data_IF_853510365260
#
_entry.id   IF_853510365260
#
_cell.length_a   1.000
_cell.length_b   1.000
_cell.length_c   1.000
_cell.angle_alpha   90.00
_cell.angle_beta   90.00
_cell.angle_gamma   90.00
#
_symmetry.space_group_name_H-M   'P 1'
#
loop_
_entity.id
_entity.type
_entity.pdbx_description
1 polymer ?
#
# COMPACT_ATOMS: atom_id res chain seq x y z
N UNK A 1 26.12 -18.15 -1.55
CA UNK A 1 24.76 -18.39 -2.27
C UNK A 1 23.51 -18.16 -1.60
N UNK A 2 23.61 -19.61 -0.30
CA UNK A 2 22.37 -19.93 0.80
C UNK A 2 21.98 -18.84 1.60
N UNK A 3 23.71 -18.14 2.09
CA UNK A 3 23.15 -17.22 2.96
C UNK A 3 22.59 -15.94 2.74
N UNK A 4 23.15 -15.66 1.82
CA UNK A 4 22.21 -13.72 1.38
C UNK A 4 20.55 -14.19 0.77
N UNK A 5 20.33 -15.50 0.18
CA UNK A 5 18.78 -15.66 0.28
C UNK A 5 18.22 -16.13 0.89
N UNK A 6 18.83 -16.65 2.14
CA UNK A 6 18.36 -16.90 3.45
C UNK A 6 17.55 -15.80 4.18
N UNK A 7 18.79 -14.50 4.27
CA UNK A 7 18.15 -13.39 4.46
C UNK A 7 16.83 -12.24 3.99
N UNK A 8 17.49 -12.02 2.53
CA UNK A 8 16.15 -11.99 1.57
C UNK A 8 14.91 -12.00 2.31
N UNK A 9 14.62 -13.67 2.13
CA UNK A 9 13.37 -14.57 2.72
C UNK A 9 12.94 -14.01 3.89
N UNK A 10 13.99 -14.17 5.27
CA UNK A 10 13.81 -13.37 6.28
C UNK A 10 13.26 -12.12 6.65
N UNK A 11 13.73 -11.16 5.56
CA UNK A 11 13.25 -9.85 5.64
C UNK A 11 11.84 -9.76 5.25
N UNK A 12 11.70 -10.84 4.01
CA UNK A 12 10.39 -10.75 3.28
C UNK A 12 8.82 -10.86 4.43
N UNK A 13 9.70 -11.76 5.41
CA UNK A 13 8.93 -12.95 6.00
C UNK A 13 8.16 -11.63 7.43
N UNK A 14 9.22 -10.63 7.68
CA UNK A 14 9.23 -9.77 8.63
C UNK A 14 8.07 -8.75 8.21
N UNK A 15 8.36 -8.42 6.57
CA UNK A 15 7.45 -7.50 6.21
C UNK A 15 6.11 -7.79 6.22
N UNK A 16 6.09 -9.21 5.58
CA UNK A 16 4.18 -9.92 5.60
C UNK A 16 3.76 -10.18 7.12
N UNK A 17 4.52 -10.86 8.16
CA UNK A 17 4.16 -10.58 9.74
C UNK A 17 3.44 -9.41 10.31
N UNK A 18 3.99 -8.36 9.86
CA UNK A 18 3.56 -6.92 9.99
C UNK A 18 2.48 -6.58 9.21
N UNK A 19 1.93 -6.54 8.29
CA UNK A 19 1.17 -6.40 7.68
C UNK A 19 -0.02 -7.10 7.96
N UNK A 20 0.20 -8.75 8.56
CA UNK A 20 -1.24 -9.13 9.04
C UNK A 20 -1.32 -8.53 10.39
N UNK A 21 -0.60 -8.16 10.97
CA UNK A 21 -0.34 -7.47 12.58
C UNK A 21 -1.28 -6.20 12.41
N UNK A 22 -0.68 -5.51 11.52
CA UNK A 22 -1.66 -4.46 10.69
C UNK A 22 -3.12 -4.53 10.35
N UNK A 23 -3.20 -5.32 9.48
CA UNK A 23 -4.56 -5.44 8.79
C UNK A 23 -5.46 -5.97 9.91
N UNK A 24 -4.78 -6.90 10.88
CA UNK A 24 -5.98 -7.04 11.94
C UNK A 24 -6.03 -6.12 13.47
N UNK A 25 -5.24 -5.07 13.21
CA UNK A 25 -5.73 -4.27 14.33
C UNK A 25 -6.84 -3.53 13.65
N UNK A 26 -6.98 -3.06 12.48
CA UNK A 26 -7.51 -1.96 11.64
C UNK A 26 -9.01 -3.18 11.76
N UNK A 27 -8.88 -4.66 11.60
CA UNK A 27 -10.26 -5.29 11.77
C UNK A 27 -10.56 -5.38 12.95
N UNK A 28 -9.38 -5.22 13.66
CA UNK A 28 -10.31 -5.08 15.92
C UNK A 28 -10.74 -3.87 15.89
N UNK A 29 -10.13 -2.66 15.44
CA UNK A 29 -11.10 -1.14 15.46
C UNK A 29 -12.42 -1.20 14.84
N UNK A 30 -12.18 -1.31 13.47
CA UNK A 30 -13.64 -1.97 12.92
C UNK A 30 -14.26 -2.33 13.77
N UNK A 31 -14.39 -3.58 13.91
CA UNK A 31 -15.40 -4.59 14.87
C UNK A 31 -15.67 -3.77 16.54
N UNK A 32 -15.03 -2.67 16.91
CA UNK A 32 -14.77 -1.95 18.29
C UNK A 32 -15.76 -0.98 17.60
N UNK A 33 -15.70 -0.45 16.59
CA UNK A 33 -16.63 1.05 15.88
C UNK A 33 -17.92 0.43 15.49
N UNK A 34 -18.16 -0.85 15.10
CA UNK A 34 -19.32 -0.87 14.95
C UNK A 34 -20.61 -1.28 16.14
N UNK A 35 -19.84 -1.58 17.22
CA UNK A 35 -20.35 -1.70 18.60
C UNK A 35 -21.11 -0.53 18.72
N UNK A 36 -20.39 0.48 18.69
CA UNK A 36 -21.03 2.20 19.34
C UNK A 36 -22.76 2.39 18.70
N UNK A 37 -23.61 2.81 18.88
CA UNK A 37 -24.93 3.12 18.41
C UNK A 37 -24.72 4.04 17.50
N UNK A 38 -24.26 5.32 17.82
CA UNK A 38 -23.85 6.29 16.87
C UNK A 38 -23.16 6.24 15.83
N UNK A 39 -22.23 4.74 15.71
CA UNK A 39 -21.41 4.92 14.29
C UNK A 39 -21.99 3.76 13.47
N UNK A 40 -23.36 2.83 13.82
CA UNK A 40 -23.22 2.00 13.18
C UNK A 40 -24.17 2.35 11.97
N UNK A 41 -24.36 3.15 11.60
CA UNK A 41 -25.31 3.42 10.30
C UNK A 41 -24.45 3.93 9.60
N UNK A 42 -22.68 4.26 9.76
CA UNK A 42 -21.71 4.16 8.69
C UNK A 42 -21.19 2.83 8.02
N UNK A 43 -20.60 2.63 6.65
CA UNK A 43 -20.02 1.59 6.00
C UNK A 43 -18.62 1.70 6.83
N UNK A 44 -18.59 1.11 8.19
CA UNK A 44 -17.32 0.88 8.52
C UNK A 44 -16.44 -0.42 8.16
N UNK A 45 -17.50 -1.18 7.24
CA UNK A 45 -16.58 -2.22 6.21
C UNK A 45 -15.75 -1.66 5.36
N UNK A 46 -15.99 -0.44 4.89
CA UNK A 46 -15.65 -0.06 3.52
C UNK A 46 -14.56 0.72 4.22
N UNK A 47 -14.62 1.37 5.42
CA UNK A 47 -13.42 2.02 5.58
C UNK A 47 -12.14 1.37 6.07
N UNK A 48 -12.38 0.43 6.82
CA UNK A 48 -11.85 -0.73 6.91
C UNK A 48 -10.86 -1.34 5.78
N UNK A 49 -11.89 -1.82 4.30
CA UNK A 49 -11.37 -2.11 3.84
C UNK A 49 -10.65 -1.51 2.58
N UNK A 50 -11.01 0.07 2.67
CA UNK A 50 -9.89 1.25 2.07
C UNK A 50 -8.14 0.83 2.87
N UNK A 51 -8.42 1.39 4.67
CA UNK A 51 -7.31 1.06 5.33
C UNK A 51 -6.14 -0.42 4.54
N UNK A 52 -6.72 -1.95 4.60
CA UNK A 52 -6.14 -2.44 4.16
C UNK A 52 -5.29 -2.48 2.37
N UNK A 53 -6.35 -1.58 1.54
CA UNK A 53 -6.22 -1.51 0.82
C UNK A 53 -4.77 -0.71 0.63
N UNK A 54 -5.00 0.33 1.44
CA UNK A 54 -3.86 0.71 1.42
C UNK A 54 -2.16 0.58 2.23
N UNK A 55 -2.16 -0.31 3.31
CA UNK A 55 -1.44 -1.23 4.15
C UNK A 55 -0.43 -2.00 3.10
N UNK A 56 -1.66 -3.02 2.08
CA UNK A 56 -0.81 -4.31 1.55
C UNK A 56 -0.35 -3.34 0.24
N UNK A 57 -1.08 -1.73 -0.42
CA UNK A 57 -0.08 -1.43 -0.97
C UNK A 57 1.42 -0.83 -0.75
N UNK A 58 1.43 -0.42 0.45
CA UNK A 58 2.37 -0.33 1.02
C UNK A 58 3.62 -1.66 1.52
N UNK A 59 2.69 -2.50 1.48
CA UNK A 59 3.36 -3.72 1.87
C UNK A 59 4.12 -4.03 0.64
N UNK A 60 3.19 -4.16 -0.53
CA UNK A 60 4.07 -4.87 -1.95
C UNK A 60 5.09 -3.85 -2.09
N UNK A 61 5.43 -1.91 -1.80
CA UNK A 61 6.64 -1.66 -2.34
C UNK A 61 7.36 -1.62 -1.28
N UNK A 62 7.52 -2.53 0.29
CA UNK A 62 8.53 -2.96 0.64
C UNK A 62 9.01 -4.30 0.27
N UNK A 63 7.90 -4.94 -0.26
CA UNK A 63 8.63 -6.40 -1.13
C UNK A 63 9.55 -5.88 -2.12
N UNK A 64 9.20 -5.23 -3.00
CA UNK A 64 9.49 -4.93 -4.15
C UNK A 64 10.98 -3.84 -3.82
N UNK A 65 11.02 -2.87 -2.81
CA UNK A 65 12.29 -2.90 -2.26
C UNK A 65 13.05 -3.89 -1.78
N UNK A 66 12.90 -5.03 -1.29
CA UNK A 66 14.04 -5.94 -0.43
C UNK A 66 14.58 -6.94 -2.11
N UNK A 67 13.01 -6.74 -2.89
CA UNK A 67 13.30 -7.94 -4.40
C UNK A 67 14.61 -7.25 -5.18
N UNK A 68 14.37 -6.10 -5.36
CA UNK A 68 15.18 -5.00 -6.44
C UNK A 68 16.65 -4.32 -5.27
N UNK A 69 16.74 -4.00 -4.19
CA UNK A 69 17.56 -3.93 -3.52
C UNK A 69 17.78 -2.63 -3.58
N UNK A 70 16.73 -2.04 -3.63
CA UNK A 70 16.77 -0.44 -3.65
C UNK A 70 16.05 0.31 -2.89
N UNK A 71 15.99 1.60 -2.40
CA UNK A 71 15.37 1.97 -1.11
C UNK A 71 13.66 2.41 -1.65
N UNK A 72 13.15 2.41 -0.59
CA UNK A 72 11.98 2.50 -0.94
C UNK A 72 11.51 4.29 -1.72
N UNK A 73 12.09 5.24 -1.37
CA UNK A 73 12.02 6.57 -2.19
C UNK A 73 12.61 6.27 -3.14
N UNK A 74 13.39 5.32 -3.76
CA UNK A 74 14.07 5.36 -4.96
C UNK A 74 12.78 4.87 -5.85
N UNK A 75 12.17 3.80 -5.25
CA UNK A 75 10.59 3.26 -6.12
C UNK A 75 9.41 3.94 -6.20
N UNK A 76 9.18 4.85 -5.22
CA UNK A 76 8.56 6.10 -5.02
C UNK A 76 8.65 7.39 -6.60
N UNK A 77 9.82 7.96 -6.35
CA UNK A 77 10.61 8.51 -7.39
C UNK A 77 10.10 8.10 -8.80
N UNK A 78 10.78 6.49 -9.08
CA UNK A 78 10.53 5.82 -10.14
C UNK A 78 8.86 6.21 -10.46
N UNK A 79 8.22 5.49 -9.87
CA UNK A 79 6.51 5.69 -10.43
C UNK A 79 6.35 6.97 -10.40
N UNK A 80 6.78 7.97 -9.38
CA UNK A 80 6.21 9.16 -9.55
C UNK A 80 6.83 10.28 -11.13
N UNK A 81 8.02 9.31 -11.21
CA UNK A 81 8.67 10.06 -13.04
C UNK A 81 7.95 9.98 -13.76
N UNK A 82 7.29 8.47 -13.35
CA UNK A 82 6.79 7.90 -14.94
C UNK A 82 5.67 8.35 -15.13
N UNK A 83 5.07 8.58 -13.36
CA UNK A 83 3.28 8.87 -13.74
C UNK A 83 3.50 10.45 -14.31
N UNK A 84 4.49 11.69 -13.79
CA UNK A 84 4.35 13.03 -14.07
C UNK A 84 4.66 12.54 -15.73
N UNK A 85 5.76 11.91 -16.19
CA UNK A 85 6.06 11.47 -17.80
C UNK A 85 4.65 11.38 -18.57
N UNK A 86 3.90 10.21 -18.20
CA UNK A 86 2.94 10.33 -18.77
C UNK A 86 1.59 11.30 -18.69
N UNK A 87 1.74 12.13 -17.80
CA UNK A 87 0.46 13.28 -17.40
C UNK A 87 1.59 14.47 -17.94
N UNK A 88 2.62 14.57 -18.71
CA UNK A 88 2.97 15.02 -20.12
C UNK A 88 3.05 15.24 -21.29
N UNK A 89 2.69 13.87 -21.16
CA UNK A 89 2.53 13.35 -22.84
C UNK A 89 1.28 13.59 -22.98
N UNK A 90 0.48 13.12 -22.26
CA UNK A 90 -0.98 13.03 -22.35
C UNK A 90 -1.40 14.52 -22.20
N UNK A 91 -1.01 15.77 -21.97
CA UNK A 91 -1.62 16.71 -20.99
C UNK A 91 -2.72 17.70 -21.85
N UNK A 92 -2.52 16.97 -23.12
CA UNK A 92 -3.17 18.15 -24.53
C UNK A 92 -4.58 17.30 -24.57
N UNK A 93 -4.46 16.02 -24.36
CA UNK A 93 -5.49 15.12 -24.69
C UNK A 93 -6.18 15.44 -23.28
N UNK A 94 -5.89 15.43 -21.82
CA UNK A 94 -6.95 15.90 -20.91
C UNK A 94 -7.20 17.13 -21.00
N UNK A 95 -6.57 18.24 -21.86
CA UNK A 95 -7.15 19.60 -21.96
C UNK A 95 -7.97 19.19 -22.44
N UNK A 96 -8.23 18.68 -23.91
CA UNK A 96 -9.43 18.45 -24.93
C UNK A 96 -10.10 17.63 -24.35
N UNK A 97 -10.36 17.07 -23.38
CA UNK A 97 -11.22 16.48 -22.18
C UNK A 97 -11.61 16.89 -21.63
N UNK A 98 -11.51 17.93 -21.23
CA UNK A 98 -12.52 19.09 -20.31
C UNK A 98 -12.85 20.06 -20.89
N UNK A 99 -12.35 20.22 -21.93
CA UNK A 99 -13.13 21.61 -22.92
C UNK A 99 -13.92 21.29 -23.40
#
# INVERSE_FOLDING_TARGET
IVIPVARTVNELYIVLILLIILSSFFNALGHYTKQLPSLSDKPIDSYVQLSKIIIFSIGVLFGLSIILGKSLPYLFGTLGATSAILLLVFKDTILGFVA
#
